data_IF_727716360973
#
_entry.id   IF_727716360973
#
_cell.length_a   1.000
_cell.length_b   1.000
_cell.length_c   1.000
_cell.angle_alpha   90.00
_cell.angle_beta   90.00
_cell.angle_gamma   90.00
#
_symmetry.space_group_name_H-M   'P 1'
#
loop_
_entity.id
_entity.type
_entity.pdbx_description
1 polymer ?
#
# COMPACT_ATOMS: atom_id res chain seq x y z
N UNK A 1 -26.42 -41.66 -56.70
CA UNK A 1 -25.58 -43.32 -56.48
C UNK A 1 -24.72 -43.12 -55.78
N UNK A 2 -24.50 -43.69 -54.20
CA UNK A 2 -23.70 -44.61 -53.37
C UNK A 2 -22.43 -43.92 -52.82
N UNK A 3 -22.81 -43.72 -51.90
CA UNK A 3 -21.80 -44.16 -50.57
C UNK A 3 -20.45 -44.96 -50.60
N UNK A 4 -19.71 -44.21 -49.87
CA UNK A 4 -18.90 -45.65 -48.77
C UNK A 4 -17.95 -44.62 -47.73
N UNK A 5 -18.70 -45.17 -46.73
CA UNK A 5 -17.82 -44.79 -45.36
C UNK A 5 -16.47 -45.40 -45.18
N UNK A 6 -15.18 -44.68 -44.43
CA UNK A 6 -14.22 -45.22 -44.22
C UNK A 6 -14.01 -44.83 -43.33
N UNK A 7 -13.68 -45.61 -42.11
CA UNK A 7 -13.27 -45.30 -40.54
C UNK A 7 -11.38 -45.98 -40.70
N UNK A 8 -10.77 -44.75 -40.28
CA UNK A 8 -9.10 -45.14 -40.01
C UNK A 8 -9.18 -45.34 -38.44
N UNK A 9 -8.75 -46.28 -38.10
CA UNK A 9 -8.52 -46.72 -36.68
C UNK A 9 -7.05 -46.19 -36.55
N UNK A 10 -6.07 -45.25 -35.41
CA UNK A 10 -5.30 -45.51 -35.55
C UNK A 10 -4.39 -46.25 -34.22
N UNK A 11 -4.07 -47.54 -34.53
CA UNK A 11 -3.00 -47.92 -33.15
C UNK A 11 -2.37 -47.59 -32.88
N UNK A 12 -2.26 -47.24 -31.17
CA UNK A 12 -0.76 -46.46 -30.31
C UNK A 12 -0.08 -47.56 -30.50
N UNK A 13 1.06 -48.04 -30.61
CA UNK A 13 1.92 -48.90 -30.20
C UNK A 13 2.61 -48.38 -29.16
N UNK A 14 2.74 -48.81 -27.94
CA UNK A 14 3.47 -48.46 -27.03
C UNK A 14 5.41 -48.84 -26.81
N UNK A 15 5.98 -48.69 -27.38
CA UNK A 15 7.29 -48.93 -26.88
C UNK A 15 7.90 -49.11 -25.55
N UNK A 16 8.04 -50.12 -24.52
CA UNK A 16 8.64 -49.99 -23.68
C UNK A 16 10.31 -50.16 -23.36
N UNK A 17 10.99 -49.01 -23.05
CA UNK A 17 12.19 -49.30 -23.03
C UNK A 17 12.23 -49.60 -21.75
N UNK A 18 13.05 -50.60 -21.22
CA UNK A 18 13.89 -51.36 -19.92
C UNK A 18 15.22 -50.83 -19.95
N UNK A 19 15.02 -49.75 -18.79
CA UNK A 19 16.58 -49.41 -18.81
C UNK A 19 17.44 -49.64 -17.43
N UNK A 20 18.09 -50.88 -17.10
CA UNK A 20 18.34 -51.64 -16.03
C UNK A 20 19.64 -50.20 -15.52
N UNK A 21 19.53 -49.38 -14.50
CA UNK A 21 20.12 -48.44 -14.15
C UNK A 21 20.72 -48.74 -12.62
N UNK A 22 21.78 -49.31 -12.60
CA UNK A 22 22.26 -49.10 -11.02
C UNK A 22 22.49 -48.09 -9.99
N UNK A 23 21.61 -49.17 -8.72
CA UNK A 23 21.42 -48.30 -7.42
C UNK A 23 22.54 -47.15 -7.15
N UNK A 24 22.44 -46.38 -6.86
CA UNK A 24 23.15 -45.47 -6.21
C UNK A 24 22.14 -45.04 -4.91
N UNK A 25 22.29 -45.26 -3.95
CA UNK A 25 21.96 -44.91 -2.79
C UNK A 25 22.06 -43.37 -2.30
N UNK A 26 21.06 -42.28 -2.60
CA UNK A 26 21.11 -40.81 -1.66
C UNK A 26 19.55 -41.40 -0.76
N UNK A 27 20.34 -41.37 0.22
CA UNK A 27 19.16 -40.85 0.89
C UNK A 27 18.58 -39.49 0.84
N UNK A 28 17.71 -39.06 0.15
CA UNK A 28 17.21 -37.56 -0.01
C UNK A 28 15.37 -38.28 1.25
N UNK A 29 15.90 -37.98 2.60
CA UNK A 29 14.61 -38.36 3.41
C UNK A 29 14.13 -36.63 3.58
N UNK A 30 13.60 -35.93 2.49
CA UNK A 30 13.17 -34.54 2.49
C UNK A 30 11.36 -34.96 2.46
N UNK A 31 11.28 -34.52 3.83
CA UNK A 31 9.57 -34.85 4.33
C UNK A 31 9.54 -33.63 3.21
N UNK A 32 8.05 -34.12 2.57
CA UNK A 32 7.63 -32.46 1.91
C UNK A 32 6.92 -31.67 2.58
N UNK A 33 7.83 -30.71 2.38
CA UNK A 33 7.69 -29.29 3.04
C UNK A 33 6.16 -28.87 3.04
N UNK A 34 5.28 -29.20 4.04
CA UNK A 34 4.12 -29.16 4.21
C UNK A 34 3.62 -28.08 3.63
N UNK A 35 2.31 -27.59 2.41
CA UNK A 35 1.89 -26.71 1.96
C UNK A 35 1.30 -25.37 3.01
N UNK A 36 2.24 -24.36 3.13
CA UNK A 36 2.25 -23.60 4.39
C UNK A 36 0.52 -22.88 4.13
N UNK A 37 -0.34 -22.79 4.87
CA UNK A 37 -1.26 -21.48 4.57
C UNK A 37 -1.22 -20.32 4.94
N UNK A 38 -1.66 -19.60 3.83
CA UNK A 38 -1.58 -18.36 4.38
C UNK A 38 -3.07 -17.59 4.32
N UNK A 39 -2.97 -16.72 5.63
CA UNK A 39 -4.42 -16.31 6.04
C UNK A 39 -4.86 -15.28 4.19
N UNK A 40 -5.86 -15.62 4.55
CA UNK A 40 -6.74 -15.06 3.19
C UNK A 40 -8.22 -14.51 3.79
N UNK A 41 -8.34 -13.54 5.09
CA UNK A 41 -9.62 -13.29 5.48
C UNK A 41 -9.52 -11.58 4.87
N UNK A 42 -10.88 -11.52 4.63
CA UNK A 42 -11.56 -10.05 4.67
C UNK A 42 -10.65 -9.19 5.35
N UNK A 43 -10.55 -9.08 6.45
CA UNK A 43 -9.40 -7.69 7.12
C UNK A 43 -8.67 -7.71 7.00
N UNK A 44 -8.16 -6.51 6.31
CA UNK A 44 -6.39 -6.45 5.81
C UNK A 44 -5.03 -6.24 6.93
N UNK A 45 -4.42 -7.18 6.64
CA UNK A 45 -3.43 -6.87 7.67
C UNK A 45 -2.06 -6.70 6.73
N UNK A 46 -1.57 -5.24 6.73
CA UNK A 46 -1.03 -4.82 5.86
C UNK A 46 0.20 -4.37 5.94
N UNK A 47 1.01 -3.90 4.22
CA UNK A 47 2.51 -3.75 5.00
C UNK A 47 2.69 -2.02 4.06
N UNK A 48 3.09 -1.58 3.96
CA UNK A 48 3.72 -0.83 3.44
C UNK A 48 5.25 -1.10 2.49
N UNK A 49 5.61 -1.28 1.78
CA UNK A 49 6.85 -1.70 1.93
C UNK A 49 7.40 -1.01 0.23
N UNK A 50 7.47 0.01 -0.07
CA UNK A 50 7.72 0.98 -1.06
C UNK A 50 9.06 1.43 -1.03
N UNK A 51 9.85 1.62 -0.13
CA UNK A 51 11.53 1.09 0.18
C UNK A 51 12.07 0.02 -0.56
N UNK A 52 11.39 -1.39 -0.20
CA UNK A 52 12.02 -2.71 -0.51
C UNK A 52 12.92 -2.47 -1.51
N UNK A 53 12.11 -2.29 -2.74
CA UNK A 53 13.41 -2.59 -3.83
C UNK A 53 14.84 -1.75 -3.83
N UNK A 54 14.83 -0.24 -3.59
CA UNK A 54 15.75 0.53 -3.09
C UNK A 54 16.65 -0.01 -2.12
N UNK A 55 16.27 -1.15 -0.95
CA UNK A 55 16.94 -1.84 0.28
C UNK A 55 17.72 -2.46 -0.31
N UNK A 56 16.85 -3.69 -0.98
CA UNK A 56 17.31 -4.76 -1.85
C UNK A 56 18.61 -4.47 -2.70
N UNK A 57 18.46 -3.23 -3.41
CA UNK A 57 19.46 -2.93 -4.53
C UNK A 57 20.44 -2.49 -3.54
N UNK A 58 20.73 -2.31 -2.74
CA UNK A 58 21.74 -1.53 -1.74
C UNK A 58 22.24 -2.50 -0.59
N UNK A 59 21.26 -3.87 -1.23
CA UNK A 59 22.27 -4.96 -0.38
C UNK A 59 21.53 -5.22 0.78
N UNK A 60 20.57 -4.65 1.34
CA UNK A 60 19.60 -5.09 2.48
C UNK A 60 19.79 -6.39 2.24
N UNK A 61 19.03 -7.29 3.40
CA UNK A 61 19.17 -8.75 3.39
C UNK A 61 17.87 -8.71 4.88
N UNK A 62 17.21 -9.76 4.16
CA UNK A 62 16.46 -10.13 5.72
C UNK A 62 16.59 -11.79 6.01
N UNK A 63 16.21 -11.78 7.59
CA UNK A 63 16.72 -13.23 7.82
C UNK A 63 14.67 -13.73 8.53
N UNK A 64 14.78 -14.95 8.35
CA UNK A 64 13.67 -15.53 8.95
C UNK A 64 14.60 -15.84 10.66
N UNK A 65 13.46 -16.21 11.60
CA UNK A 65 14.08 -16.77 12.86
C UNK A 65 14.82 -17.55 13.22
N UNK A 66 15.53 -18.33 12.15
CA UNK A 66 16.97 -19.40 11.91
C UNK A 66 17.44 -18.54 11.53
N UNK A 67 17.60 -17.58 11.10
CA UNK A 67 18.79 -16.43 10.48
C UNK A 67 19.13 -16.73 9.02
N UNK A 68 18.36 -17.51 8.32
CA UNK A 68 18.50 -18.12 6.66
C UNK A 68 17.48 -16.50 6.16
N UNK A 69 18.68 -15.87 5.05
CA UNK A 69 18.38 -15.15 4.31
C UNK A 69 17.16 -15.60 3.65
N UNK A 70 16.35 -14.42 3.44
CA UNK A 70 14.62 -15.08 2.96
C UNK A 70 14.33 -13.62 2.33
N UNK A 71 13.54 -13.88 1.57
CA UNK A 71 12.68 -13.01 0.40
C UNK A 71 11.99 -12.15 1.95
N UNK A 72 11.89 -10.66 1.54
CA UNK A 72 10.89 -10.09 2.42
C UNK A 72 9.70 -10.32 2.34
N UNK A 73 9.02 -10.16 1.32
CA UNK A 73 8.06 -10.53 1.19
C UNK A 73 7.23 -11.77 1.29
N UNK A 74 8.13 -12.75 1.47
CA UNK A 74 7.49 -13.97 1.95
C UNK A 74 7.52 -13.71 2.88
N UNK A 75 8.66 -13.55 3.96
CA UNK A 75 8.81 -13.39 5.70
C UNK A 75 7.10 -12.92 5.91
N UNK A 76 7.01 -11.32 5.34
CA UNK A 76 5.83 -11.06 5.89
C UNK A 76 4.72 -11.66 5.73
N UNK A 77 4.49 -12.68 4.07
CA UNK A 77 3.59 -13.21 4.33
C UNK A 77 3.40 -14.59 5.39
N UNK A 78 5.29 -15.74 5.87
CA UNK A 78 4.72 -15.94 6.95
C UNK A 78 4.72 -15.82 8.81
N UNK A 79 4.95 -14.53 8.57
CA UNK A 79 4.24 -13.31 9.83
C UNK A 79 2.58 -12.78 9.42
N UNK A 80 1.85 -13.41 8.37
CA UNK A 80 0.08 -13.52 8.30
C UNK A 80 -0.19 -12.01 7.78
N UNK A 81 0.91 -11.46 7.75
CA UNK A 81 0.38 -10.22 6.55
C UNK A 81 -0.25 -10.78 5.08
N UNK A 82 -1.68 -10.20 4.52
CA UNK A 82 -2.27 -10.60 3.65
C UNK A 82 -2.25 -9.63 2.61
N UNK A 83 -1.74 -8.18 2.60
CA UNK A 83 -2.29 -7.20 1.63
C UNK A 83 -1.20 -6.15 1.77
N UNK A 84 -0.81 -5.56 0.68
CA UNK A 84 0.91 -4.57 0.43
C UNK A 84 0.06 -3.30 -0.31
N UNK A 85 0.59 -2.15 0.36
CA UNK A 85 1.10 -1.06 0.21
C UNK A 85 1.82 -0.90 -0.11
N UNK A 86 1.70 0.01 -1.60
CA UNK A 86 2.43 0.41 -2.16
C UNK A 86 2.26 1.95 -3.33
N UNK A 87 3.27 2.87 -2.42
CA UNK A 87 3.38 4.47 -3.21
C UNK A 87 4.00 4.76 -4.22
N UNK A 88 3.07 5.67 -5.13
CA UNK A 88 3.46 5.86 -6.08
C UNK A 88 3.59 7.50 -6.51
N UNK A 89 5.11 8.09 -7.18
CA UNK A 89 5.34 8.85 -7.47
C UNK A 89 5.35 9.38 -8.91
N UNK A 90 5.14 10.64 -9.25
CA UNK A 90 4.92 10.93 -10.98
C UNK A 90 6.49 10.74 -11.17
N UNK A 91 7.29 11.92 -11.42
CA UNK A 91 8.89 11.44 -11.99
C UNK A 91 9.43 11.46 -10.83
N UNK A 92 9.59 10.31 -9.82
CA UNK A 92 10.93 10.85 -8.51
C UNK A 92 12.24 10.48 -9.19
N UNK A 93 13.05 11.26 -8.39
CA UNK A 93 14.47 11.35 -8.61
C UNK A 93 15.17 9.51 -8.60
N UNK A 94 15.94 9.12 -9.53
CA UNK A 94 16.57 7.67 -9.15
C UNK A 94 15.16 6.25 -9.30
N UNK A 95 14.21 7.03 -9.97
CA UNK A 95 12.92 6.06 -10.50
C UNK A 95 12.24 5.11 -8.68
N UNK A 96 13.16 4.80 -7.89
CA UNK A 96 12.08 4.25 -6.89
C UNK A 96 10.62 4.68 -6.55
N UNK A 97 10.03 3.98 -6.26
CA UNK A 97 8.01 4.30 -6.42
C UNK A 97 7.73 4.95 -7.32
N UNK A 98 8.77 5.47 -8.73
CA UNK A 98 8.27 5.52 -9.97
C UNK A 98 7.07 4.52 -10.30
N UNK A 99 6.49 4.52 -11.55
CA UNK A 99 5.31 3.54 -12.14
C UNK A 99 5.88 2.23 -12.19
N UNK A 100 7.28 1.79 -12.82
CA UNK A 100 8.07 0.48 -13.29
C UNK A 100 8.22 0.02 -12.05
N UNK A 101 8.92 0.09 -11.36
CA UNK A 101 8.98 -0.05 -9.50
C UNK A 101 8.05 -0.62 -8.95
N UNK A 102 6.81 0.53 -8.95
CA UNK A 102 5.37 -0.24 -8.70
C UNK A 102 5.32 -1.03 -9.23
N UNK A 103 5.14 -1.87 -10.33
CA UNK A 103 4.74 -2.67 -11.22
C UNK A 103 5.20 -3.83 -10.76
N UNK A 104 6.62 -4.00 -10.85
CA UNK A 104 7.60 -4.57 -10.10
C UNK A 104 7.18 -5.22 -8.97
N UNK A 105 7.08 -4.64 -8.34
CA UNK A 105 6.74 -4.50 -6.27
C UNK A 105 5.30 -5.42 -6.28
N UNK A 106 4.27 -4.77 -7.16
CA UNK A 106 3.15 -5.55 -7.11
C UNK A 106 2.92 -6.85 -7.51
N UNK A 107 3.77 -7.17 -9.05
CA UNK A 107 3.43 -8.22 -9.53
C UNK A 107 3.86 -9.07 -8.44
N UNK A 108 5.36 -8.95 -7.87
CA UNK A 108 6.09 -10.11 -6.86
C UNK A 108 5.13 -10.37 -5.89
N UNK A 109 4.71 -9.35 -5.58
CA UNK A 109 3.44 -9.06 -4.28
C UNK A 109 2.62 -9.97 -4.26
N UNK A 110 1.58 -10.59 -5.65
CA UNK A 110 0.87 -11.10 -6.39
C UNK A 110 1.19 -12.19 -6.05
N UNK A 111 2.02 -12.73 -6.92
CA UNK A 111 2.61 -13.77 -6.74
C UNK A 111 2.85 -14.80 -4.92
N UNK A 112 2.51 -14.07 -4.52
CA UNK A 112 2.87 -14.95 -3.35
C UNK A 112 1.32 -14.41 -2.24
N UNK A 113 0.20 -13.48 -3.20
CA UNK A 113 -1.13 -14.18 -2.35
C UNK A 113 -1.32 -12.62 -2.14
N UNK A 114 -0.98 -11.72 -1.85
CA UNK A 114 -1.24 -10.59 -1.43
C UNK A 114 -2.31 -9.73 -2.45
N UNK A 115 -3.52 -8.72 -1.76
CA UNK A 115 -4.30 -8.16 -2.10
C UNK A 115 -3.58 -6.51 -2.04
N UNK A 116 -3.81 -5.51 -3.16
CA UNK A 116 -2.47 -4.77 -2.78
C UNK A 116 -3.48 -3.54 -2.78
N UNK A 117 -2.69 -2.34 -2.16
CA UNK A 117 -2.74 -0.87 -2.11
C UNK A 117 -1.73 -0.36 -2.80
N UNK A 118 -2.59 0.65 -3.66
CA UNK A 118 -1.79 1.63 -4.57
C UNK A 118 -1.84 2.74 -4.00
N UNK A 119 -0.92 3.66 -3.71
CA UNK A 119 -0.88 5.16 -3.09
C UNK A 119 -0.26 6.28 -4.28
N UNK A 120 -1.37 7.15 -4.57
CA UNK A 120 -1.04 7.79 -5.22
C UNK A 120 -0.40 9.21 -4.32
N UNK A 121 0.77 9.95 -4.70
CA UNK A 121 1.02 11.04 -3.89
C UNK A 121 0.82 11.87 -4.46
N UNK A 122 1.02 11.67 -6.00
CA UNK A 122 0.82 13.09 -6.96
C UNK A 122 1.47 14.47 -6.80
N UNK A 123 2.59 13.32 -6.63
CA UNK A 123 4.20 14.37 -6.70
C UNK A 123 5.71 14.09 -7.04
N UNK A 124 6.53 14.47 -7.11
CA UNK A 124 8.08 13.68 -7.64
C UNK A 124 8.43 13.02 -6.09
N UNK A 125 7.92 13.21 -5.21
CA UNK A 125 8.69 13.04 -4.09
C UNK A 125 7.54 13.16 -2.97
N UNK A 126 8.02 12.99 -1.47
CA UNK A 126 7.07 13.17 -0.65
C UNK A 126 5.89 14.05 -0.66
N UNK A 127 4.70 13.49 -0.12
CA UNK A 127 3.20 13.93 0.00
C UNK A 127 3.03 13.56 1.60
N UNK A 128 3.07 14.56 2.40
CA UNK A 128 2.77 14.81 3.62
C UNK A 128 2.04 15.46 3.88
N UNK A 129 1.75 15.78 5.35
CA UNK A 129 0.82 16.90 5.73
C UNK A 129 1.62 18.32 5.97
N UNK A 130 2.73 18.43 5.66
CA UNK A 130 3.82 19.21 5.84
C UNK A 130 4.41 19.38 4.03
N UNK A 131 3.92 18.75 3.06
CA UNK A 131 4.46 18.94 1.79
C UNK A 131 3.34 17.87 0.89
N UNK A 132 2.90 19.24 -0.10
CA UNK A 132 1.87 18.03 -1.11
C UNK A 132 2.55 19.28 -2.63
N UNK A 133 4.03 18.81 -2.72
CA UNK A 133 4.17 19.45 -4.16
C UNK A 133 3.67 19.21 -5.30
N UNK A 134 3.24 20.13 -6.07
CA UNK A 134 3.03 19.66 -7.90
C UNK A 134 3.90 19.27 -8.30
N UNK A 135 3.92 18.24 -8.93
CA UNK A 135 4.82 17.47 -9.89
C UNK A 135 5.94 18.39 -10.74
N UNK A 136 6.83 18.26 -11.40
CA UNK A 136 7.52 19.49 -11.51
C UNK A 136 6.91 19.43 -13.37
N UNK A 137 6.44 18.58 -13.75
CA UNK A 137 6.07 18.31 -15.18
C UNK A 137 4.45 18.79 -15.19
N UNK A 138 3.78 19.09 -14.02
CA UNK A 138 2.68 20.01 -13.46
C UNK A 138 2.62 21.36 -13.44
N UNK A 139 3.59 22.01 -13.57
CA UNK A 139 4.00 23.08 -12.83
C UNK A 139 3.81 24.00 -13.82
N UNK A 140 2.98 25.21 -13.72
CA UNK A 140 2.08 26.13 -14.69
C UNK A 140 0.70 25.60 -15.20
N UNK A 141 0.17 24.32 -14.56
CA UNK A 141 -1.03 23.55 -15.18
C UNK A 141 -2.22 24.54 -14.80
N UNK A 142 -2.93 25.02 -15.31
CA UNK A 142 -4.55 24.95 -14.82
C UNK A 142 -5.34 24.55 -14.22
N UNK A 143 -6.13 24.85 -13.55
CA UNK A 143 -6.84 23.86 -12.47
C UNK A 143 -7.85 22.65 -13.53
N UNK A 144 -7.84 23.00 -14.76
CA UNK A 144 -8.38 21.73 -15.54
C UNK A 144 -7.64 20.69 -16.06
N UNK A 145 -6.45 21.32 -16.10
CA UNK A 145 -5.04 20.55 -16.86
C UNK A 145 -4.66 19.67 -15.35
N UNK A 146 -4.37 20.33 -14.02
CA UNK A 146 -4.38 19.54 -13.29
C UNK A 146 -5.07 18.74 -13.03
N UNK A 147 -6.29 18.63 -13.14
CA UNK A 147 -7.95 17.88 -13.13
C UNK A 147 -7.00 16.48 -14.08
N UNK A 148 -7.09 16.56 -15.34
CA UNK A 148 -6.70 16.04 -16.46
C UNK A 148 -5.07 14.91 -15.95
N UNK A 149 -4.21 16.01 -15.25
CA UNK A 149 -3.20 14.98 -15.01
C UNK A 149 -2.96 14.25 -14.21
N UNK A 150 -4.27 14.18 -12.99
CA UNK A 150 -4.20 13.60 -11.95
C UNK A 150 -5.07 12.04 -12.77
N UNK A 151 -6.05 12.84 -13.29
CA UNK A 151 -7.03 11.54 -14.34
C UNK A 151 -5.59 10.67 -15.06
N UNK A 152 -5.30 11.44 -16.06
CA UNK A 152 -4.01 10.17 -16.64
C UNK A 152 -3.04 9.84 -15.98
N UNK A 153 -2.03 10.23 -15.27
CA UNK A 153 -1.55 9.73 -14.45
C UNK A 153 -1.65 8.57 -13.77
N UNK A 154 -2.71 8.37 -12.86
CA UNK A 154 -3.41 7.24 -12.33
C UNK A 154 -4.09 6.26 -13.22
N UNK A 155 -4.56 6.34 -14.39
CA UNK A 155 -5.18 5.29 -15.37
C UNK A 155 -3.63 4.95 -16.08
N UNK A 156 -2.99 5.67 -16.21
CA UNK A 156 -1.30 5.16 -17.20
C UNK A 156 -0.75 4.06 -15.88
N UNK A 157 -0.67 4.63 -14.80
CA UNK A 157 0.19 3.58 -13.65
C UNK A 157 -0.77 2.20 -13.21
N UNK A 158 -1.97 2.52 -13.18
CA UNK A 158 -3.21 1.25 -13.25
C UNK A 158 -3.23 0.35 -14.32
N UNK A 159 -3.62 1.25 -15.42
CA UNK A 159 -3.86 0.40 -16.45
C UNK A 159 -2.47 -0.54 -16.96
N UNK A 160 -0.67 -0.29 -16.38
CA UNK A 160 0.37 -0.18 -16.61
C UNK A 160 0.51 -2.11 -15.32
N UNK A 161 -0.49 -1.31 -14.48
CA UNK A 161 -0.43 -2.55 -13.40
C UNK A 161 -1.12 -3.92 -14.27
N UNK A 162 -2.56 -3.81 -14.88
CA UNK A 162 -3.08 -4.18 -15.07
C UNK A 162 -2.59 -5.03 -16.48
N UNK A 163 -2.02 -4.52 -17.71
CA UNK A 163 -1.36 -5.08 -18.78
C UNK A 163 -0.31 -6.46 -17.95
N UNK A 164 0.45 -5.86 -17.36
CA UNK A 164 1.19 -6.50 -16.39
C UNK A 164 0.79 -7.99 -16.12
N UNK A 165 -0.98 -8.15 -15.93
CA UNK A 165 -1.21 -9.20 -15.01
C UNK A 165 -1.86 -8.72 -13.62
N UNK A 166 -1.17 -7.82 -13.56
CA UNK A 166 -2.06 -7.85 -11.97
C UNK A 166 -3.17 -7.19 -11.51
N UNK A 167 -3.77 -7.94 -10.99
CA UNK A 167 -5.60 -8.31 -10.52
C UNK A 167 -6.06 -8.07 -9.33
N UNK A 168 -5.54 -8.17 -8.30
CA UNK A 168 -5.56 -8.28 -6.82
C UNK A 168 -5.26 -6.34 -6.03
N UNK A 169 -5.98 -5.82 -7.15
CA UNK A 169 -5.39 -3.93 -6.42
C UNK A 169 -6.87 -3.77 -5.87
N UNK A 170 -7.34 -4.08 -4.55
CA UNK A 170 -8.18 -3.79 -3.89
C UNK A 170 -9.01 -2.56 -3.46
N UNK A 171 -7.40 -2.00 -2.84
CA UNK A 171 -7.68 -0.41 -2.80
C UNK A 171 -6.76 0.68 -3.48
N UNK A 172 -7.13 1.79 -3.77
CA UNK A 172 -6.58 2.61 -4.44
C UNK A 172 -6.63 3.69 -3.52
N UNK A 173 -5.68 4.53 -3.04
CA UNK A 173 -5.46 5.95 -2.48
C UNK A 173 -5.12 6.95 -3.18
N UNK A 174 -5.81 7.42 -3.41
CA UNK A 174 -5.97 9.18 -3.76
C UNK A 174 -5.45 10.36 -3.59
N UNK A 175 -4.16 10.77 -3.33
CA UNK A 175 -3.51 11.50 -2.23
C UNK A 175 -2.86 10.57 -1.09
N UNK A 176 -1.95 11.65 -0.44
CA UNK A 176 -1.60 11.14 1.02
C UNK A 176 -1.85 12.37 1.70
N UNK A 177 -1.65 11.77 2.84
CA UNK A 177 -2.20 12.61 3.92
C UNK A 177 -2.50 13.99 3.94
N UNK A 178 -3.94 14.09 2.83
CA UNK A 178 -4.52 15.28 2.70
C UNK A 178 -5.04 16.27 3.30
N UNK A 179 -4.24 16.40 5.12
CA UNK A 179 -4.55 16.87 6.00
C UNK A 179 -5.33 18.58 5.43
N UNK A 180 -5.06 19.38 5.06
CA UNK A 180 -5.33 20.69 4.16
C UNK A 180 -5.22 20.43 2.24
N UNK A 181 -5.85 18.98 1.77
CA UNK A 181 -5.52 18.82 0.18
C UNK A 181 -4.23 18.05 -0.22
N UNK A 182 -4.65 18.46 -1.25
CA UNK A 182 -3.11 17.98 -2.49
C UNK A 182 -2.79 18.87 -3.37
N UNK A 183 -1.71 18.90 -4.26
CA UNK A 183 -1.39 19.58 -5.28
C UNK A 183 -1.31 21.12 -4.90
N UNK A 184 -0.53 21.59 -3.55
CA UNK A 184 -0.43 22.96 -3.27
C UNK A 184 0.41 23.49 -4.20
N UNK A 185 0.11 24.55 -4.53
CA UNK A 185 0.76 25.94 -5.06
C UNK A 185 1.22 26.65 -4.43
N UNK A 186 2.19 26.45 -4.21
CA UNK A 186 2.78 27.74 -2.97
C UNK A 186 3.45 29.32 -3.18
N UNK A 187 3.08 29.52 -4.49
CA UNK A 187 2.76 30.59 -5.13
C UNK A 187 2.05 31.71 -4.75
N UNK A 188 2.70 32.63 -4.88
CA UNK A 188 1.58 34.18 -4.12
C UNK A 188 0.90 34.44 -5.32
N UNK A 189 -0.28 34.94 -5.09
CA UNK A 189 -1.11 35.67 -5.78
C UNK A 189 -2.55 34.57 -6.43
N UNK A 190 -3.54 35.61 -6.74
CA UNK A 190 -4.85 34.90 -7.40
C UNK A 190 -4.81 33.80 -8.13
N UNK A 191 -3.84 33.73 -9.23
CA UNK A 191 -3.61 32.66 -9.98
C UNK A 191 -3.06 31.34 -9.18
N UNK A 192 -2.09 31.15 -8.50
CA UNK A 192 -1.77 30.22 -7.55
C UNK A 192 -3.66 29.64 -6.73
N UNK A 193 -4.13 30.79 -6.35
CA UNK A 193 -5.08 30.21 -4.89
C UNK A 193 -6.17 29.44 -6.45
N UNK A 194 -6.33 30.15 -7.92
CA UNK A 194 -6.99 29.51 -9.01
C UNK A 194 -6.60 28.28 -8.94
N UNK A 195 -5.52 27.51 -8.65
CA UNK A 195 -5.11 26.21 -9.23
C UNK A 195 -5.04 25.06 -7.70
N UNK A 196 -4.42 25.64 -6.72
CA UNK A 196 -4.39 24.99 -5.99
C UNK A 196 -5.36 23.99 -5.64
N UNK A 197 -5.00 22.78 -5.16
CA UNK A 197 -5.94 21.85 -4.21
C UNK A 197 -5.75 21.94 -2.46
N UNK A 198 -5.61 23.22 -1.82
CA UNK A 198 -5.14 23.15 -0.57
C UNK A 198 -6.67 23.82 -0.50
N UNK A 199 -7.47 22.71 0.86
CA UNK A 199 -8.90 22.65 1.14
C UNK A 199 -8.96 24.39 1.68
N UNK A 200 -8.10 24.90 2.54
CA UNK A 200 -8.31 25.85 3.44
C UNK A 200 -8.30 27.35 2.27
N UNK A 201 -7.51 26.60 0.71
CA UNK A 201 -7.77 27.83 -0.16
C UNK A 201 -8.69 27.88 -1.19
N UNK A 202 -8.64 26.61 -1.24
CA UNK A 202 -9.80 26.16 -2.64
C UNK A 202 -10.08 24.47 -2.28
N UNK A 203 -11.03 24.33 -1.55
CA UNK A 203 -11.83 23.18 -1.28
C UNK A 203 -12.40 22.03 -2.98
N UNK A 204 -12.80 23.25 -3.57
CA UNK A 204 -13.31 22.74 -4.60
C UNK A 204 -12.62 22.28 -5.97
N UNK A 205 -11.45 22.95 -6.16
CA UNK A 205 -10.03 22.11 -6.65
C UNK A 205 -10.07 21.01 -5.92
N UNK A 206 -9.74 21.11 -4.72
CA UNK A 206 -9.66 19.30 -4.09
C UNK A 206 -10.35 18.56 -4.19
N UNK A 207 -12.17 18.98 -4.61
CA UNK A 207 -12.60 17.97 -4.85
C UNK A 207 -12.58 17.57 -6.38
N UNK A 208 -12.15 18.36 -7.21
CA UNK A 208 -12.05 18.36 -8.39
C UNK A 208 -11.06 17.28 -8.61
N UNK A 209 -9.37 17.10 -8.27
CA UNK A 209 -8.93 16.36 -7.82
C UNK A 209 -8.98 15.51 -7.67
N UNK A 210 -9.81 14.69 -6.62
CA UNK A 210 -10.09 13.41 -5.92
C UNK A 210 -10.92 12.81 -6.70
N UNK A 211 -12.17 13.96 -7.32
CA UNK A 211 -12.80 13.24 -8.35
C UNK A 211 -12.50 12.54 -9.52
N UNK A 212 -11.66 13.44 -10.15
CA UNK A 212 -10.70 13.03 -11.51
C UNK A 212 -9.75 11.85 -11.08
N UNK A 213 -8.86 11.51 -9.85
CA UNK A 213 -8.26 10.33 -9.61
C UNK A 213 -9.61 8.90 -9.36
N UNK A 214 -10.45 9.31 -8.15
CA UNK A 214 -11.80 8.39 -8.27
C UNK A 214 -12.18 7.84 -9.74
N UNK A 215 -12.37 8.91 -10.37
CA UNK A 215 -12.93 8.65 -11.80
C UNK A 215 -12.24 7.62 -12.58
N UNK A 216 -10.82 8.01 -12.90
CA UNK A 216 -10.14 7.24 -13.25
C UNK A 216 -9.66 5.78 -12.53
N UNK A 217 -9.47 5.41 -11.56
CA UNK A 217 -9.73 4.15 -10.58
C UNK A 217 -10.59 3.37 -11.30
N UNK A 218 -12.26 3.72 -11.03
CA UNK A 218 -13.06 3.05 -11.49
C UNK A 218 -13.27 2.70 -13.12
N UNK A 219 -12.53 3.44 -13.60
CA UNK A 219 -12.56 3.42 -15.39
C UNK A 219 -11.36 1.83 -15.42
N UNK A 220 -10.46 1.75 -14.77
CA UNK A 220 -9.44 0.78 -15.01
C UNK A 220 -9.54 -0.45 -13.88
N UNK A 221 -10.11 -0.12 -12.60
CA UNK A 221 -10.20 -0.86 -11.87
C UNK A 221 -11.73 -0.83 -11.12
N UNK A 222 -12.90 -1.30 -11.88
CA UNK A 222 -14.08 -0.89 -11.08
C UNK A 222 -14.75 -1.22 -9.76
N UNK A 223 -13.82 -2.50 -9.41
CA UNK A 223 -14.20 -2.83 -7.64
C UNK A 223 -12.98 -2.87 -6.89
N UNK A 224 -12.20 -1.79 -7.69
CA UNK A 224 -11.38 -1.00 -6.16
C UNK A 224 -12.04 -0.10 -5.36
N UNK A 225 -11.54 0.17 -4.29
CA UNK A 225 -12.27 0.98 -3.18
C UNK A 225 -11.31 2.05 -3.15
N UNK A 226 -11.94 3.54 -3.51
CA UNK A 226 -11.04 4.86 -3.48
C UNK A 226 -10.62 5.62 -2.28
N UNK A 227 -9.67 5.27 -1.31
CA UNK A 227 -9.44 5.52 -0.75
C UNK A 227 -9.09 7.16 -0.13
N UNK A 228 -9.67 8.18 0.58
CA UNK A 228 -9.09 9.55 0.66
C UNK A 228 -8.27 9.64 2.26
N UNK A 229 -7.12 9.66 2.56
CA UNK A 229 -6.09 9.27 3.33
C UNK A 229 -5.80 10.79 3.87
N UNK A 230 -6.00 10.99 5.47
CA UNK A 230 -5.68 11.88 6.35
C UNK A 230 -4.84 11.32 7.56
N UNK A 231 -4.11 11.99 7.79
CA UNK A 231 -3.24 11.62 8.98
C UNK A 231 -3.92 12.14 10.39
N UNK A 232 -3.03 11.39 11.59
CA UNK A 232 -3.19 12.13 12.97
C UNK A 232 -5.15 11.00 13.29
N UNK A 233 -5.34 10.16 12.61
CA UNK A 233 -6.61 9.33 13.28
C UNK A 233 -6.99 9.43 14.63
N UNK A 234 -6.14 9.60 15.67
CA UNK A 234 -6.59 10.26 16.47
C UNK A 234 -7.46 10.99 17.01
N UNK A 235 -7.49 12.67 16.02
CA UNK A 235 -7.95 13.63 15.78
C UNK A 235 -9.20 13.46 14.92
N UNK A 236 -10.36 13.63 15.88
CA UNK A 236 -11.83 13.67 14.99
C UNK A 236 -12.01 14.93 13.90
N UNK A 237 -11.36 15.86 15.03
CA UNK A 237 -12.05 17.52 14.57
C UNK A 237 -11.54 17.93 12.91
N UNK A 238 -10.01 16.85 12.44
CA UNK A 238 -9.35 17.16 11.10
C UNK A 238 -9.74 16.64 10.24
N UNK A 239 -10.70 14.74 10.15
CA UNK A 239 -11.21 14.45 9.99
C UNK A 239 -12.82 14.55 9.22
N UNK A 240 -13.62 15.28 10.42
CA UNK A 240 -14.88 16.08 10.22
C UNK A 240 -14.73 17.32 9.27
N UNK A 241 -13.50 18.26 9.55
CA UNK A 241 -13.84 18.93 8.83
C UNK A 241 -13.16 18.92 7.38
N UNK A 242 -12.03 18.05 7.03
CA UNK A 242 -11.55 17.76 5.73
C UNK A 242 -12.91 17.18 4.58
N UNK A 243 -13.54 15.88 5.45
CA UNK A 243 -14.47 15.34 4.64
C UNK A 243 -15.61 16.17 4.56
N UNK A 244 -16.33 16.83 5.78
CA UNK A 244 -16.66 17.88 5.34
C UNK A 244 -16.72 18.86 4.45
N UNK A 245 -15.48 19.63 3.75
CA UNK A 245 -15.38 20.28 2.81
C UNK A 245 -15.72 19.69 1.87
N UNK A 246 -15.39 18.32 1.66
CA UNK A 246 -15.01 17.85 0.08
C UNK A 246 -16.46 17.07 0.03
N UNK A 247 -17.01 16.29 0.96
CA UNK A 247 -18.88 16.57 0.90
C UNK A 247 -19.71 17.38 0.23
N UNK A 248 -19.31 19.01 0.92
CA UNK A 248 -19.78 20.15 0.49
C UNK A 248 -19.45 20.20 -0.81
N UNK A 249 -17.80 19.90 -1.41
CA UNK A 249 -18.10 20.68 -2.74
C UNK A 249 -18.18 19.08 -3.94
N UNK A 250 -18.79 17.90 -4.07
CA UNK A 250 -19.20 17.11 -4.13
C UNK A 250 -18.04 16.46 -4.58
N UNK A 251 -17.53 15.64 -3.68
CA UNK A 251 -15.83 15.07 -3.55
C UNK A 251 -16.39 13.34 -3.12
N UNK A 252 -15.60 12.51 -3.76
CA UNK A 252 -16.09 10.96 -3.86
C UNK A 252 -15.09 10.43 -3.58
N UNK A 253 -15.47 9.20 -2.39
CA UNK A 253 -14.45 8.57 -1.70
C UNK A 253 -15.50 6.99 -1.38
N UNK A 254 -14.78 5.80 -1.22
CA UNK A 254 -15.38 4.70 -0.96
C UNK A 254 -14.76 4.79 0.50
N UNK A 255 -13.83 4.98 1.10
CA UNK A 255 -13.28 4.62 2.01
C UNK A 255 -12.32 6.07 2.71
N UNK A 256 -12.35 6.06 4.27
CA UNK A 256 -11.60 6.95 4.77
C UNK A 256 -10.52 6.62 5.58
N UNK A 257 -9.17 6.82 5.02
CA UNK A 257 -7.88 6.41 5.31
C UNK A 257 -7.52 7.21 6.58
N UNK A 258 -6.52 6.48 7.15
CA UNK A 258 -5.96 7.48 8.58
C UNK A 258 -4.69 7.14 8.79
N UNK A 259 -3.28 7.42 9.03
CA UNK A 259 -2.51 7.44 9.75
C UNK A 259 -2.32 7.50 11.16
N UNK A 260 -1.46 6.80 12.18
CA UNK A 260 -1.34 6.76 13.57
C UNK A 260 -0.39 6.23 14.22
N UNK A 261 0.69 7.28 14.52
CA UNK A 261 2.17 7.10 15.03
C UNK A 261 2.61 7.18 16.18
N UNK A 262 2.11 6.59 17.64
CA UNK A 262 1.94 6.61 18.60
C UNK A 262 3.07 6.39 19.01
N UNK A 263 3.43 6.72 20.43
CA UNK A 263 4.96 6.54 21.09
C UNK A 263 4.75 6.37 22.69
N UNK A 264 5.68 5.50 23.47
CA UNK A 264 5.31 5.01 24.96
C UNK A 264 4.69 5.58 25.58
N UNK A 265 4.46 6.98 25.47
CA UNK A 265 3.97 7.72 26.56
C UNK A 265 2.80 7.91 26.57
N UNK A 266 2.15 8.00 25.21
CA UNK A 266 0.57 8.21 24.73
C UNK A 266 0.32 7.69 24.20
N UNK A 267 0.83 5.84 23.62
CA UNK A 267 -0.10 4.77 22.36
C UNK A 267 -1.75 4.37 23.06
N UNK A 268 -1.80 4.66 24.09
CA UNK A 268 -3.20 3.99 24.78
C UNK A 268 -4.22 5.30 24.84
N UNK A 269 -3.90 6.01 24.63
CA UNK A 269 -5.34 7.55 24.37
C UNK A 269 -5.20 7.62 23.15
N UNK A 270 -4.00 7.45 22.33
CA UNK A 270 -4.19 7.70 20.88
C UNK A 270 -4.79 6.59 19.91
N UNK A 271 -4.69 5.67 20.67
CA UNK A 271 -5.38 4.31 19.99
C UNK A 271 -6.70 3.57 20.20
N UNK A 272 -7.37 4.60 21.97
CA UNK A 272 -8.51 4.53 21.71
C UNK A 272 -9.58 5.92 21.19
N UNK A 273 -8.92 6.96 21.53
CA UNK A 273 -9.38 7.86 20.43
C UNK A 273 -9.69 7.46 18.92
N UNK A 274 -8.33 6.55 18.36
CA UNK A 274 -8.22 6.31 16.79
C UNK A 274 -9.75 5.41 16.24
N UNK A 275 -10.20 4.53 17.55
CA UNK A 275 -11.05 3.40 17.40
C UNK A 275 -12.34 4.01 17.55
N UNK A 276 -12.36 5.32 18.21
CA UNK A 276 -13.86 5.59 18.29
C UNK A 276 -13.64 6.44 17.09
N UNK A 277 -12.58 7.53 16.54
CA UNK A 277 -12.99 8.22 15.58
C UNK A 277 -13.46 6.93 14.27
N UNK A 278 -12.60 5.62 14.13
CA UNK A 278 -13.15 4.71 12.95
C UNK A 278 -14.80 4.84 12.60
N UNK A 279 -15.63 4.17 14.43
CA UNK A 279 -16.83 4.02 14.51
C UNK A 279 -17.92 5.42 14.38
N UNK A 280 -16.93 6.83 14.48
CA UNK A 280 -17.63 7.92 14.71
C UNK A 280 -17.96 8.03 13.24
N UNK A 281 -16.78 7.92 12.26
CA UNK A 281 -17.00 8.65 10.93
C UNK A 281 -17.42 7.79 10.01
N UNK A 282 -16.96 6.36 10.06
CA UNK A 282 -18.14 5.45 9.73
C UNK A 282 -19.37 5.30 9.38
N UNK A 283 -20.17 6.21 10.88
CA UNK A 283 -21.39 5.96 11.22
C UNK A 283 -21.61 7.57 10.16
N UNK A 284 -21.13 9.08 10.29
CA UNK A 284 -21.45 9.86 10.15
C UNK A 284 -21.39 10.14 8.20
N UNK A 285 -20.10 8.84 7.76
CA UNK A 285 -20.20 9.65 6.42
C UNK A 285 -20.44 8.32 5.65
N UNK A 286 -21.40 7.04 6.64
CA UNK A 286 -21.65 5.71 6.24
C UNK A 286 -20.75 5.47 5.06
N UNK A 287 -19.68 5.09 5.31
CA UNK A 287 -18.03 4.38 4.34
C UNK A 287 -17.62 3.63 5.45
N UNK A 288 -16.82 2.90 4.84
CA UNK A 288 -15.88 1.91 5.79
C UNK A 288 -14.50 3.21 6.03
N UNK A 289 -13.69 2.60 7.09
CA UNK A 289 -12.57 3.16 7.24
C UNK A 289 -11.30 2.30 7.25
N UNK A 290 -10.18 2.71 7.30
CA UNK A 290 -8.81 1.71 6.99
C UNK A 290 -8.02 2.75 7.42
N UNK A 291 -6.84 1.75 8.34
CA UNK A 291 -5.46 2.62 8.97
C UNK A 291 -4.72 2.30 8.17
N UNK A 292 -4.51 3.43 6.81
CA UNK A 292 -3.55 3.39 5.93
C UNK A 292 -1.96 2.95 6.42
N UNK A 293 -1.61 3.69 7.02
CA UNK A 293 -0.09 3.86 8.16
C UNK A 293 -0.21 3.62 9.90
N UNK A 294 0.40 2.71 10.41
CA UNK A 294 0.65 2.84 11.40
C UNK A 294 1.79 2.61 11.44
N UNK A 295 2.54 2.79 12.89
CA UNK A 295 4.37 2.15 13.12
C UNK A 295 4.68 3.37 14.68
N UNK A 296 5.32 2.08 15.11
CA UNK A 296 6.16 2.75 16.37
C UNK A 296 7.68 2.17 16.58
N UNK A 297 7.81 3.03 17.49
CA UNK A 297 9.84 2.69 17.51
C UNK A 297 9.86 1.16 17.74
N UNK A 298 10.44 0.52 17.06
CA UNK A 298 10.36 -1.12 17.21
C UNK A 298 11.19 -1.54 18.38
N UNK A 299 12.47 -0.91 18.78
CA UNK A 299 12.96 -1.08 20.13
C UNK A 299 11.95 -0.72 21.59
N UNK A 300 10.58 -0.04 21.09
CA UNK A 300 9.59 -0.02 22.32
C UNK A 300 9.08 -1.38 22.53
N UNK A 301 8.82 -1.46 24.25
CA UNK A 301 8.27 -2.70 24.56
C UNK A 301 6.49 -2.51 24.51
N UNK A 302 6.24 -1.22 24.17
CA UNK A 302 4.51 -0.91 23.43
C UNK A 302 4.65 -1.38 22.49
N UNK A 303 5.60 -1.29 21.43
CA UNK A 303 5.19 -1.38 19.87
C UNK A 303 4.15 -2.71 20.06
N UNK A 304 4.66 -4.06 20.28
CA UNK A 304 3.64 -5.46 19.83
C UNK A 304 2.45 -4.74 20.78
N UNK A 305 2.44 -4.58 22.29
CA UNK A 305 0.83 -4.33 22.77
C UNK A 305 -0.02 -2.72 22.03
N UNK A 306 0.77 -2.24 21.63
CA UNK A 306 0.43 -1.06 20.44
C UNK A 306 -0.50 -1.46 19.56
N UNK A 307 0.17 -2.37 18.57
CA UNK A 307 -0.23 -2.75 17.71
C UNK A 307 -1.58 -4.16 17.69
N UNK A 308 -1.08 -4.81 18.66
CA UNK A 308 -2.73 -5.75 19.00
C UNK A 308 -3.70 -4.89 19.56
N UNK A 309 -3.56 -3.79 20.01
CA UNK A 309 -4.71 -3.37 20.63
C UNK A 309 -5.56 -2.81 19.75
N UNK A 310 -4.78 -2.06 18.55
CA UNK A 310 -4.96 -1.81 17.33
C UNK A 310 -5.84 -2.72 16.29
N UNK A 311 -4.93 -3.95 16.19
CA UNK A 311 -5.50 -5.24 15.30
C UNK A 311 -7.35 -5.77 15.58
N UNK A 312 -7.03 -5.89 17.54
CA UNK A 312 -8.00 -6.33 17.76
C UNK A 312 -9.41 -5.26 17.54
N UNK A 313 -8.99 -4.33 18.78
CA UNK A 313 -9.95 -3.17 18.30
C UNK A 313 -10.61 -2.89 16.72
N UNK A 314 -9.87 -3.00 15.61
CA UNK A 314 -10.05 -2.40 14.14
C UNK A 314 -11.07 -4.04 13.95
N UNK A 315 -10.61 -5.10 13.94
CA UNK A 315 -11.42 -6.39 13.53
C UNK A 315 -12.57 -6.46 14.69
N UNK A 316 -12.73 -5.53 15.50
CA UNK A 316 -14.06 -5.48 16.30
C UNK A 316 -15.11 -4.48 15.56
N UNK A 317 -14.43 -3.65 14.87
CA UNK A 317 -15.43 -2.68 14.02
C UNK A 317 -15.78 -3.11 12.82
N UNK A 318 -16.96 -3.85 12.47
CA UNK A 318 -17.39 -4.65 11.17
C UNK A 318 -17.04 -3.59 9.86
N UNK A 319 -16.67 -1.70 10.11
CA UNK A 319 -16.57 -1.07 9.17
C UNK A 319 -15.49 -0.68 8.84
N UNK A 320 -14.28 -1.36 9.83
CA UNK A 320 -12.63 -0.81 9.71
C UNK A 320 -12.43 -2.31 8.77
N UNK A 321 -12.29 -1.71 7.70
CA UNK A 321 -11.13 -2.97 6.90
C UNK A 321 -9.80 -3.31 6.91
N UNK A 322 -9.45 -2.78 7.85
CA UNK A 322 -7.97 -3.18 7.85
C UNK A 322 -7.19 -2.50 8.23
N UNK A 323 -5.56 -2.66 8.10
CA UNK A 323 -4.63 -1.67 9.02
C UNK A 323 -2.92 -2.26 8.19
N UNK A 324 -2.67 -1.35 8.04
CA UNK A 324 -1.32 -1.04 7.23
C UNK A 324 0.26 -0.72 7.86
N UNK A 325 0.97 -1.75 8.18
CA UNK A 325 2.21 -1.40 8.91
C UNK A 325 3.12 -0.28 8.29
N UNK A 326 3.28 0.84 8.19
CA UNK A 326 4.41 1.71 7.41
C UNK A 326 5.82 1.49 7.20
N UNK A 327 6.29 1.01 6.62
CA UNK A 327 7.80 0.43 5.98
C UNK A 327 8.48 -0.24 7.36
N UNK A 328 7.75 -1.35 7.43
CA UNK A 328 7.99 -2.58 8.66
C UNK A 328 9.30 -3.19 8.60
N UNK A 329 9.86 -3.42 7.20
CA UNK A 329 11.30 -3.86 6.90
C UNK A 329 12.38 -3.12 7.13
N UNK A 330 12.19 -1.27 7.39
CA UNK A 330 13.25 -0.45 7.74
C UNK A 330 13.92 -0.93 8.77
N UNK A 331 15.28 -1.64 9.28
CA UNK A 331 16.42 -1.60 9.96
C UNK A 331 17.65 -1.00 9.85
N UNK A 332 18.48 -0.90 11.01
CA UNK A 332 19.77 -0.49 11.28
C UNK A 332 19.95 0.83 10.70
N UNK A 333 19.49 1.80 11.21
CA UNK A 333 19.15 3.36 10.55
C UNK A 333 19.12 3.17 8.80
N UNK A 334 18.61 1.68 8.28
CA UNK A 334 18.64 2.80 7.36
C UNK A 334 17.78 3.18 6.39
N UNK A 335 17.94 4.10 5.27
CA UNK A 335 17.18 5.35 4.67
C UNK A 335 17.13 5.27 3.42
N UNK A 336 16.46 5.78 2.47
CA UNK A 336 16.44 5.97 1.19
C UNK A 336 17.21 7.26 0.72
N UNK A 337 17.74 7.05 -0.43
CA UNK A 337 18.72 8.44 -0.98
C UNK A 337 18.15 10.09 -0.77
N UNK A 338 16.34 10.39 -1.37
CA UNK A 338 16.06 11.01 -0.77
C UNK A 338 16.35 11.62 0.42
N UNK A 339 16.14 11.00 1.42
CA UNK A 339 16.21 11.41 2.70
C UNK A 339 17.46 12.40 2.93
N UNK A 340 18.89 11.57 2.55
CA UNK A 340 20.11 12.23 3.00
C UNK A 340 20.21 13.55 2.21
N UNK A 341 19.36 13.52 0.77
CA UNK A 341 19.18 15.41 -0.09
C UNK A 341 17.96 16.33 0.48
N UNK A 342 17.45 15.58 1.51
CA UNK A 342 16.32 16.60 2.28
C UNK A 342 16.69 16.59 3.96
N UNK A 343 17.74 16.25 4.19
CA UNK A 343 18.66 16.07 5.27
C UNK A 343 17.36 15.50 6.58
N UNK A 344 16.74 14.37 6.26
CA UNK A 344 15.89 13.79 7.03
C UNK A 344 17.20 12.46 7.84
N UNK A 345 16.19 12.34 9.16
CA UNK A 345 17.01 11.17 9.81
C UNK A 345 16.52 10.02 9.17
N UNK A 346 17.09 8.90 9.23
CA UNK A 346 16.25 7.64 9.40
C UNK A 346 15.19 7.50 10.10
N UNK A 347 14.31 6.63 9.08
CA UNK A 347 12.61 5.92 9.86
C UNK A 347 13.51 4.80 11.17
N UNK A 348 13.01 5.15 12.35
CA UNK A 348 12.84 4.07 13.85
C UNK A 348 11.92 3.59 13.88
N UNK A 349 10.64 3.30 13.06
CA UNK A 349 9.44 2.76 13.67
C UNK A 349 9.01 1.49 12.50
N UNK A 350 10.24 1.27 11.97
CA UNK A 350 9.81 -0.24 11.40
C UNK A 350 9.69 -1.54 12.74
N UNK A 351 9.48 -2.53 11.74
CA UNK A 351 8.98 -3.42 12.89
C UNK A 351 10.20 -5.40 12.43
N UNK A 352 11.53 -4.53 12.07
CA UNK A 352 12.28 -6.11 12.11
C UNK A 352 13.69 -5.15 12.98
N UNK A 353 14.27 -6.35 13.56
CA UNK A 353 15.28 -5.94 14.36
C UNK A 353 16.33 -5.46 13.58
N UNK A 354 17.37 -4.83 14.29
CA UNK A 354 18.92 -4.72 13.65
C UNK A 354 19.76 -5.77 13.07
N UNK A 355 19.15 -7.12 13.07
CA UNK A 355 19.57 -7.85 12.46
C UNK A 355 18.53 -8.57 11.25
N UNK A 356 17.71 -8.12 10.63
CA UNK A 356 17.01 -7.84 9.85
C UNK A 356 15.79 -9.07 10.30
N UNK A 357 15.46 -9.44 11.47
CA UNK A 357 14.59 -10.35 11.34
C UNK A 357 13.56 -9.59 12.04
N UNK A 358 12.29 -10.27 11.61
CA UNK A 358 10.90 -9.51 12.44
C UNK A 358 10.65 -9.63 13.67
N UNK A 359 10.07 -9.23 14.18
CA UNK A 359 9.89 -8.53 15.95
C UNK A 359 8.53 -9.11 15.86
N UNK A 360 8.23 -9.12 17.37
CA UNK A 360 7.37 -9.50 17.91
C UNK A 360 5.62 -8.69 17.62
N UNK A 361 6.04 -7.32 17.05
CA UNK A 361 5.05 -6.78 16.21
C UNK A 361 3.88 -7.52 15.37
N UNK A 362 4.35 -8.11 14.31
CA UNK A 362 3.76 -9.36 13.75
C UNK A 362 3.05 -9.89 14.67
N UNK A 363 3.43 -10.09 15.99
CA UNK A 363 2.37 -11.46 16.46
C UNK A 363 1.09 -10.90 16.76
N UNK A 364 0.61 -9.74 16.33
CA UNK A 364 -0.89 -9.70 15.92
C UNK A 364 -1.66 -10.08 14.85
N UNK A 365 -0.61 -10.35 13.92
CA UNK A 365 -1.28 -10.44 12.67
C UNK A 365 -1.39 -12.12 12.51
N UNK A 366 -0.77 -12.86 13.56
CA UNK A 366 -1.16 -14.67 14.05
C UNK A 366 -2.24 -14.58 13.95
#
# INVERSE_FOLDING_TARGET
MKNILGKAMLLATALLFSITGTSCSNDDNTTPEKEKTYDVSAFAKGADVSWLSEMEKGGVKFYNQNGKATDCLKLLREEGTNSIRLRVWVNPEGGWCGKDDVIAKAWRAQKLGFRLMIDFHYSDTWADPAHQTVPAAWQGYTAEQMKQAVADHTKDVLTALKDRGVTNVEWVQVGNETRDGMLWNDAEGDDAKAVTGRVSENAANFAAYVNAGYDAVKEVYPQAKVIVHVDEGNNLGRYTWLFGELKKKGGKWDVIGMSLYPEDNNWQDLTTNCLNNIKTLSEQYNCNVIISEIGMWWGSKQAAPMMKKMVDGCKDISTCEGIFYWEPEVYNNWKPANYTTLGWAAYTKGAFDNSGKPTAVFDAYK
#
